data_IF_001313928237
#
_entry.id   IF_001313928237
#
_cell.length_a   1.000
_cell.length_b   1.000
_cell.length_c   1.000
_cell.angle_alpha   90.00
_cell.angle_beta   90.00
_cell.angle_gamma   90.00
#
_symmetry.space_group_name_H-M   'P 1'
#
loop_
_entity.id
_entity.type
_entity.pdbx_description
1 polymer ?
#
# COMPACT_ATOMS: atom_id res chain seq x y z
N UNK A 1 15.36 6.64 -8.65
CA UNK A 1 14.16 6.76 -8.19
C UNK A 1 13.23 5.82 -8.39
N UNK A 2 12.96 5.40 -7.14
CA UNK A 2 11.42 4.17 -7.19
C UNK A 2 10.51 4.43 -7.05
N UNK A 3 9.42 4.09 -7.80
CA UNK A 3 7.91 4.65 -7.75
C UNK A 3 7.67 3.52 -6.94
N UNK A 4 6.76 3.88 -5.92
CA UNK A 4 5.77 2.73 -5.14
C UNK A 4 4.16 2.60 -6.12
N UNK A 5 3.99 1.64 -6.46
CA UNK A 5 2.09 1.33 -6.49
C UNK A 5 1.98 0.75 -5.46
N UNK A 6 0.48 1.11 -4.60
CA UNK A 6 -0.10 0.15 -3.84
C UNK A 6 -1.90 -0.29 -4.49
N UNK A 7 -1.52 -1.45 -4.71
CA UNK A 7 -2.85 -2.33 -4.98
C UNK A 7 -3.67 -2.30 -3.67
N UNK A 8 -4.78 -1.74 -3.74
CA UNK A 8 -5.73 -2.01 -2.56
C UNK A 8 -7.00 -3.02 -2.79
N UNK A 9 -6.93 -3.98 -2.31
CA UNK A 9 -8.29 -5.14 -2.57
C UNK A 9 -8.98 -5.12 -1.83
N UNK A 10 -10.45 -5.07 -1.91
CA UNK A 10 -11.68 -5.41 -1.02
C UNK A 10 -12.15 -6.37 -1.62
N UNK A 11 -12.37 -7.48 -0.07
CA UNK A 11 -12.58 -8.52 0.00
C UNK A 11 -14.03 -9.18 -0.63
N UNK A 12 -14.94 -8.18 -1.51
CA UNK A 12 -16.13 -8.18 -2.34
C UNK A 12 -15.82 -7.79 -3.68
N UNK A 13 -13.97 -8.09 -4.02
CA UNK A 13 -13.29 -8.27 -5.63
C UNK A 13 -13.36 -7.01 -6.04
N UNK A 14 -13.55 -5.69 -5.27
CA UNK A 14 -12.64 -4.47 -5.82
C UNK A 14 -11.25 -4.18 -5.89
N UNK A 15 -10.93 -3.84 -7.11
CA UNK A 15 -9.13 -3.91 -6.65
C UNK A 15 -9.14 -2.09 -7.47
N UNK A 16 -8.31 -1.02 -6.48
CA UNK A 16 -7.84 0.18 -6.80
C UNK A 16 -6.53 -0.11 -6.42
N UNK A 17 -5.73 0.56 -8.00
CA UNK A 17 -4.55 0.88 -7.88
C UNK A 17 -3.86 2.51 -7.87
N UNK A 18 -3.42 2.64 -6.96
CA UNK A 18 -2.59 4.18 -7.11
C UNK A 18 -1.05 3.78 -6.74
N UNK A 19 -0.59 5.33 -7.35
CA UNK A 19 0.91 5.72 -7.30
C UNK A 19 1.12 5.83 -5.49
N UNK A 20 1.76 5.57 -5.08
CA UNK A 20 2.59 5.89 -3.72
C UNK A 20 3.48 7.24 -3.90
N UNK A 21 3.30 8.36 -2.91
CA UNK A 21 4.50 9.25 -2.86
C UNK A 21 5.44 8.71 -1.84
N UNK A 22 6.83 8.68 -1.70
CA UNK A 22 8.05 8.23 -1.12
C UNK A 22 7.31 8.57 0.44
N UNK A 23 6.68 9.48 0.84
CA UNK A 23 6.22 9.91 2.07
C UNK A 23 5.24 8.82 2.91
N UNK A 24 4.63 8.75 1.85
CA UNK A 24 3.08 7.66 2.87
C UNK A 24 3.94 6.24 2.39
N UNK A 25 4.72 6.03 1.35
CA UNK A 25 5.43 4.39 1.06
C UNK A 25 6.10 4.12 2.36
N UNK A 26 6.92 5.13 2.87
CA UNK A 26 8.15 5.40 4.48
C UNK A 26 7.30 4.67 5.34
N UNK A 27 5.92 4.95 5.75
CA UNK A 27 4.78 4.22 6.80
C UNK A 27 4.62 3.15 6.15
N UNK A 28 5.00 1.95 5.29
CA UNK A 28 4.68 1.04 5.19
C UNK A 28 5.91 0.24 4.53
N UNK A 29 7.33 1.22 5.28
CA UNK A 29 8.75 0.08 4.99
C UNK A 29 8.49 -0.61 6.82
N UNK A 30 9.20 -1.41 6.51
CA UNK A 30 9.92 -2.68 7.83
C UNK A 30 8.33 -3.34 8.43
N UNK A 31 7.13 -2.53 7.65
CA UNK A 31 6.02 -3.47 8.35
C UNK A 31 5.97 -4.91 7.59
N UNK A 32 6.15 -5.80 8.27
CA UNK A 32 5.80 -7.33 7.47
C UNK A 32 4.35 -7.96 7.22
N UNK A 33 4.29 -8.93 6.22
CA UNK A 33 2.91 -9.00 5.28
C UNK A 33 2.26 -9.72 6.64
N UNK A 34 0.45 -9.63 6.61
CA UNK A 34 -0.30 -9.89 7.37
C UNK A 34 -0.96 -8.98 8.55
N UNK A 35 0.45 -7.85 8.54
CA UNK A 35 -0.11 -7.10 9.64
C UNK A 35 -1.25 -6.11 9.35
N UNK A 36 -1.88 -5.59 10.42
CA UNK A 36 -3.19 -4.78 10.10
C UNK A 36 -2.68 -3.09 10.43
N UNK A 37 -2.97 -2.41 9.26
CA UNK A 37 -2.09 -1.19 9.55
C UNK A 37 -3.30 0.11 8.86
N UNK A 38 -3.32 0.90 9.94
CA UNK A 38 -4.34 2.33 9.40
C UNK A 38 -4.34 2.56 8.34
N UNK A 39 -5.28 3.25 7.05
CA UNK A 39 -5.34 3.84 6.18
C UNK A 39 -5.12 4.94 5.96
#
# INVERSE_FOLDING_TARGET
MTNFKLTVSDVKGKSITKELKDSDANKLLGLQLGNETDA
#
